data_IF_970269551865
#
_entry.id   IF_970269551865
#
_cell.length_a   1.000
_cell.length_b   1.000
_cell.length_c   1.000
_cell.angle_alpha   90.00
_cell.angle_beta   90.00
_cell.angle_gamma   90.00
#
_symmetry.space_group_name_H-M   'P 1'
#
loop_
_entity.id
_entity.type
_entity.pdbx_description
1 polymer ?
#
# COMPACT_ATOMS: atom_id res chain seq x y z
N UNK A 1 27.50 -52.90 -32.44
CA UNK A 1 27.68 -52.86 -31.31
C UNK A 1 26.98 -51.69 -30.69
N UNK A 2 25.46 -51.69 -30.71
CA UNK A 2 24.95 -49.91 -29.85
C UNK A 2 25.08 -50.33 -28.86
N UNK A 3 25.03 -49.21 -27.99
CA UNK A 3 24.89 -48.96 -26.31
C UNK A 3 25.28 -47.64 -25.89
N UNK A 4 24.36 -46.78 -24.74
CA UNK A 4 23.52 -46.54 -25.21
C UNK A 4 23.58 -44.83 -25.24
N UNK A 5 22.95 -43.74 -25.77
CA UNK A 5 22.75 -42.59 -25.42
C UNK A 5 21.86 -41.88 -23.94
N UNK A 6 22.88 -41.78 -22.59
CA UNK A 6 22.53 -41.34 -21.41
C UNK A 6 21.39 -39.99 -21.69
N UNK A 7 20.20 -39.99 -21.67
CA UNK A 7 19.51 -38.77 -21.37
C UNK A 7 19.51 -38.79 -20.33
N UNK A 8 19.85 -37.71 -19.94
CA UNK A 8 19.73 -36.70 -18.68
C UNK A 8 18.52 -36.17 -18.46
N UNK A 9 17.78 -36.61 -17.50
CA UNK A 9 16.12 -36.23 -17.44
C UNK A 9 16.21 -34.70 -16.78
N UNK A 10 15.86 -33.90 -17.58
CA UNK A 10 15.35 -32.25 -17.31
C UNK A 10 14.25 -32.22 -17.02
N UNK A 11 14.35 -32.85 -15.88
CA UNK A 11 12.73 -32.82 -15.29
C UNK A 11 12.95 -32.46 -13.67
N UNK A 12 13.07 -30.90 -13.69
CA UNK A 12 12.78 -30.08 -12.66
C UNK A 12 12.70 -29.20 -12.19
N UNK A 13 11.87 -28.43 -13.66
CA UNK A 13 11.99 -27.04 -13.65
C UNK A 13 10.37 -26.65 -14.52
N UNK A 14 9.76 -27.17 -14.39
CA UNK A 14 8.31 -27.19 -15.68
C UNK A 14 7.35 -27.05 -14.98
N UNK A 15 7.06 -26.17 -13.82
CA UNK A 15 5.49 -26.16 -13.43
C UNK A 15 5.96 -25.04 -12.48
N UNK A 16 5.28 -24.57 -12.69
CA UNK A 16 3.89 -23.71 -12.71
C UNK A 16 4.41 -22.02 -13.24
N UNK A 17 4.94 -21.61 -13.96
CA UNK A 17 4.45 -19.82 -14.39
C UNK A 17 2.95 -19.74 -15.02
N UNK A 18 2.10 -21.02 -15.72
CA UNK A 18 1.63 -20.91 -16.04
C UNK A 18 -0.07 -20.40 -15.81
N UNK A 19 0.12 -19.53 -15.01
CA UNK A 19 -1.40 -19.51 -14.11
C UNK A 19 -1.23 -18.17 -13.79
N UNK A 20 -0.79 -17.06 -13.82
CA UNK A 20 -1.45 -15.40 -13.92
C UNK A 20 -2.81 -16.18 -14.67
N UNK A 21 -3.52 -16.84 -14.42
CA UNK A 21 -4.95 -16.49 -13.91
C UNK A 21 -5.36 -14.93 -13.39
N UNK A 22 -5.59 -14.48 -13.85
CA UNK A 22 -6.43 -13.55 -12.74
C UNK A 22 -7.04 -13.77 -11.99
N UNK A 23 -7.00 -13.68 -10.50
CA UNK A 23 -7.17 -13.90 -9.40
C UNK A 23 -8.75 -14.12 -9.71
N UNK A 24 -9.18 -15.50 -10.10
CA UNK A 24 -10.75 -16.13 -10.36
C UNK A 24 -11.73 -14.76 -9.56
N UNK A 25 -12.52 -14.69 -10.32
CA UNK A 25 -13.64 -13.23 -9.81
C UNK A 25 -14.57 -13.90 -8.50
N UNK A 26 -14.02 -14.88 -8.04
CA UNK A 26 -14.97 -15.54 -6.58
C UNK A 26 -14.00 -16.66 -6.08
N UNK A 27 -12.80 -15.88 -5.35
CA UNK A 27 -12.23 -16.85 -4.45
C UNK A 27 -12.79 -17.64 -3.07
N UNK A 28 -13.06 -18.29 -2.30
CA UNK A 28 -13.91 -18.52 -1.40
C UNK A 28 -12.78 -17.69 -0.36
N UNK A 29 -13.36 -17.71 1.23
CA UNK A 29 -12.40 -16.63 2.05
C UNK A 29 -11.15 -17.89 2.38
N UNK A 30 -11.16 -19.11 2.39
CA UNK A 30 -10.40 -19.92 2.66
C UNK A 30 -9.33 -19.57 1.38
N UNK A 31 -9.47 -19.92 0.26
CA UNK A 31 -8.59 -19.82 -0.92
C UNK A 31 -7.80 -18.53 -0.95
N UNK A 32 -8.49 -17.36 -0.55
CA UNK A 32 -7.47 -15.86 -0.53
C UNK A 32 -7.00 -16.07 0.50
N UNK A 33 -6.69 -16.88 2.01
CA UNK A 33 -6.40 -16.96 2.58
C UNK A 33 -5.23 -17.50 1.90
N UNK A 34 -4.88 -18.81 1.19
CA UNK A 34 -4.08 -19.33 0.76
C UNK A 34 -3.74 -18.81 0.16
N UNK A 35 -3.97 -18.20 -0.85
CA UNK A 35 -3.18 -17.50 -2.07
C UNK A 35 -2.95 -16.26 -1.80
N UNK A 36 -3.39 -15.21 -0.90
CA UNK A 36 -2.82 -14.62 -0.63
C UNK A 36 -1.48 -14.23 0.87
N UNK A 37 -2.04 -15.18 1.85
CA UNK A 37 -0.91 -15.50 2.70
C UNK A 37 -0.33 -16.49 2.40
N UNK A 38 -0.27 -17.47 1.82
CA UNK A 38 0.44 -18.46 1.26
C UNK A 38 0.54 -20.07 2.26
N UNK A 39 -0.64 -19.87 3.41
CA UNK A 39 -1.23 -20.57 4.10
C UNK A 39 -1.42 -21.74 3.50
N UNK A 40 -1.32 -23.27 4.26
CA UNK A 40 -1.82 -24.35 3.63
C UNK A 40 -3.35 -24.51 4.07
N UNK A 41 -3.81 -25.37 3.26
CA UNK A 41 -5.61 -25.72 3.40
C UNK A 41 -6.44 -25.68 4.66
N UNK A 42 -5.79 -26.53 5.70
CA UNK A 42 -5.55 -26.44 7.36
C UNK A 42 -5.46 -25.21 8.61
N UNK A 43 -4.32 -24.58 8.12
CA UNK A 43 -4.23 -23.50 8.52
C UNK A 43 -5.48 -22.34 8.66
N UNK A 44 -5.57 -22.24 7.07
CA UNK A 44 -6.66 -21.06 6.38
C UNK A 44 -8.30 -21.66 7.17
N UNK A 45 -8.38 -22.87 7.31
CA UNK A 45 -9.52 -22.95 7.67
C UNK A 45 -9.68 -23.10 9.30
N UNK A 46 -8.82 -23.24 10.20
CA UNK A 46 -8.68 -22.73 11.10
C UNK A 46 -8.93 -21.87 11.55
N UNK A 47 -7.83 -20.56 10.70
CA UNK A 47 -8.00 -19.48 11.65
C UNK A 47 -9.53 -19.22 10.89
N UNK A 48 -9.90 -19.40 9.79
CA UNK A 48 -11.42 -19.02 9.96
C UNK A 48 -11.81 -19.23 10.81
N UNK A 49 -12.03 -20.58 11.16
CA UNK A 49 -12.64 -21.07 12.43
C UNK A 49 -12.49 -20.13 14.11
N UNK A 50 -11.08 -19.76 14.00
CA UNK A 50 -10.49 -18.50 14.98
C UNK A 50 -11.52 -17.66 14.89
N UNK A 51 -11.93 -16.48 14.01
CA UNK A 51 -11.98 -15.37 13.63
C UNK A 51 -13.48 -15.43 13.97
N UNK A 52 -14.36 -16.54 13.94
CA UNK A 52 -15.62 -16.43 14.51
C UNK A 52 -16.83 -16.94 13.25
N UNK A 53 -17.94 -17.37 13.82
CA UNK A 53 -19.05 -17.79 12.78
C UNK A 53 -19.79 -16.50 12.29
N UNK A 54 -19.36 -15.28 12.10
CA UNK A 54 -19.57 -14.07 11.59
C UNK A 54 -19.91 -14.21 9.47
N UNK A 55 -21.11 -14.86 9.32
CA UNK A 55 -21.17 -15.04 8.34
C UNK A 55 -21.55 -14.23 7.14
N UNK A 56 -21.59 -13.10 7.70
CA UNK A 56 -21.72 -12.12 6.88
C UNK A 56 -20.20 -11.75 6.30
N UNK A 57 -19.29 -11.17 6.93
CA UNK A 57 -17.91 -11.28 6.86
C UNK A 57 -16.42 -12.13 7.49
N UNK A 58 -16.54 -13.21 7.29
CA UNK A 58 -15.69 -13.88 7.67
C UNK A 58 -14.09 -13.18 7.72
N UNK A 59 -13.46 -12.46 6.67
CA UNK A 59 -12.70 -11.97 6.60
C UNK A 59 -12.25 -10.46 7.11
N UNK A 60 -13.43 -9.68 8.05
CA UNK A 60 -13.33 -8.66 8.39
C UNK A 60 -12.83 -8.70 9.40
N UNK A 61 -12.67 -9.65 10.23
CA UNK A 61 -11.84 -10.23 11.81
C UNK A 61 -10.21 -9.71 12.01
N UNK A 62 -9.85 -10.12 10.33
CA UNK A 62 -8.59 -10.07 9.90
C UNK A 62 -7.94 -9.03 10.49
N UNK A 63 -8.75 -8.02 10.55
CA UNK A 63 -8.45 -6.26 10.84
C UNK A 63 -7.95 -6.28 12.08
N UNK A 64 -8.19 -7.80 13.10
CA UNK A 64 -7.88 -7.19 14.51
C UNK A 64 -6.79 -8.60 14.95
N UNK A 65 -6.12 -9.49 14.19
CA UNK A 65 -5.64 -10.43 14.02
C UNK A 65 -3.97 -9.97 14.40
N UNK A 66 -3.35 -10.59 15.88
CA UNK A 66 -1.98 -10.06 15.80
C UNK A 66 -0.94 -11.07 15.94
N UNK A 67 -0.37 -11.44 15.99
CA UNK A 67 0.74 -12.13 16.15
C UNK A 67 0.58 -13.59 17.35
N UNK A 68 0.00 -13.04 18.72
CA UNK A 68 -0.22 -14.36 19.97
C UNK A 68 -1.44 -14.98 19.02
N UNK A 69 -2.48 -14.65 18.29
CA UNK A 69 -3.27 -15.73 17.50
C UNK A 69 -2.73 -16.36 16.67
N UNK A 70 -2.02 -15.86 16.10
CA UNK A 70 -1.45 -16.43 14.58
C UNK A 70 -0.53 -17.61 15.18
N UNK A 71 0.58 -17.30 16.01
CA UNK A 71 1.42 -18.56 16.99
C UNK A 71 0.71 -19.28 17.86
N UNK A 72 -0.35 -19.37 18.36
CA UNK A 72 -1.53 -19.96 18.96
C UNK A 72 -2.15 -21.00 17.65
N UNK A 73 -2.09 -20.32 16.47
CA UNK A 73 -2.65 -21.44 15.50
C UNK A 73 -1.27 -22.38 15.06
N UNK A 74 -0.20 -22.15 15.31
CA UNK A 74 0.80 -23.14 14.71
C UNK A 74 1.78 -22.81 13.51
N UNK A 75 1.09 -21.12 13.31
CA UNK A 75 1.73 -20.55 12.44
C UNK A 75 3.64 -20.46 12.78
N UNK A 76 4.04 -20.40 11.26
CA UNK A 76 5.53 -20.48 11.31
C UNK A 76 5.87 -19.02 11.62
N UNK A 77 7.06 -18.19 11.98
CA UNK A 77 7.32 -17.05 11.91
C UNK A 77 7.74 -16.75 10.44
N UNK A 78 7.40 -17.06 9.47
CA UNK A 78 7.32 -16.74 7.55
C UNK A 78 5.89 -16.19 7.79
N UNK A 79 5.19 -17.18 8.07
CA UNK A 79 3.83 -17.22 7.55
C UNK A 79 3.34 -16.31 8.65
N UNK A 80 3.64 -15.90 9.80
CA UNK A 80 2.97 -14.96 10.56
C UNK A 80 3.25 -13.38 9.95
N UNK A 81 4.96 -13.69 9.58
CA UNK A 81 5.42 -12.05 9.03
C UNK A 81 4.64 -11.29 7.80
N UNK A 82 4.34 -12.38 7.18
CA UNK A 82 3.55 -12.44 5.99
C UNK A 82 1.78 -11.87 6.02
N UNK A 83 1.37 -12.83 6.98
CA UNK A 83 0.07 -12.32 7.32
C UNK A 83 -0.10 -11.06 7.54
N UNK A 84 1.03 -10.73 8.52
CA UNK A 84 0.44 -9.32 9.15
C UNK A 84 1.22 -8.23 8.34
N UNK A 85 2.18 -8.55 7.58
CA UNK A 85 2.68 -7.56 6.29
C UNK A 85 1.55 -7.42 5.09
N UNK A 86 0.91 -8.01 4.76
CA UNK A 86 -0.46 -8.61 4.13
C UNK A 86 -1.66 -7.49 4.54
N UNK A 87 -1.60 -7.70 5.54
CA UNK A 87 -2.66 -6.88 6.21
C UNK A 87 -2.55 -6.03 6.43
N UNK A 88 -1.42 -5.37 6.76
CA UNK A 88 -1.19 -3.84 6.96
C UNK A 88 -1.07 -3.06 5.68
N UNK A 89 -0.47 -4.17 4.68
CA UNK A 89 -0.72 -3.64 3.15
C UNK A 89 -2.43 -3.12 2.73
N UNK A 90 -3.18 -4.04 2.77
CA UNK A 90 -4.42 -4.22 2.51
C UNK A 90 -5.12 -3.05 3.65
N UNK A 91 -4.99 -2.75 4.73
CA UNK A 91 -5.22 -1.60 5.52
C UNK A 91 -4.29 -0.53 4.73
N UNK A 92 -3.45 0.03 4.35
CA UNK A 92 -2.93 0.78 3.51
C UNK A 92 -3.95 1.36 2.04
N UNK A 93 -4.57 0.41 1.40
CA UNK A 93 -4.83 0.29 0.33
C UNK A 93 -6.57 0.62 0.73
N UNK A 94 -7.08 -0.08 1.99
CA UNK A 94 -8.60 0.50 1.96
C UNK A 94 -9.46 1.21 3.30
N UNK A 95 -7.53 1.35 3.78
CA UNK A 95 -8.13 2.66 4.64
C UNK A 95 -8.29 3.67 4.22
N UNK A 96 -9.94 4.19 4.44
CA UNK A 96 -10.14 5.50 3.77
C UNK A 96 -8.95 6.35 3.95
N UNK A 97 -8.25 6.91 3.14
CA UNK A 97 -7.55 8.31 3.19
C UNK A 97 -8.57 9.06 3.72
N UNK A 98 -8.27 9.48 5.60
CA UNK A 98 -8.82 9.56 6.40
C UNK A 98 -9.30 10.95 5.60
N UNK A 99 -11.03 10.88 5.36
CA UNK A 99 -11.75 12.14 4.41
C UNK A 99 -10.95 13.32 5.00
N UNK A 100 -10.35 14.19 3.72
CA UNK A 100 -9.29 14.88 4.08
C UNK A 100 -10.36 16.08 3.98
N UNK A 101 -10.85 16.78 5.19
CA UNK A 101 -11.21 17.83 5.17
C UNK A 101 -11.49 18.88 4.44
N UNK A 102 -12.31 19.34 3.38
CA UNK A 102 -12.25 20.38 2.46
C UNK A 102 -11.28 21.72 3.22
N UNK A 103 -9.98 21.89 2.59
CA UNK A 103 -9.56 23.02 2.78
C UNK A 103 -10.24 24.59 2.73
N UNK A 104 -10.67 24.57 3.93
CA UNK A 104 -11.58 25.99 3.32
C UNK A 104 -10.83 27.19 3.65
N UNK A 105 -9.89 27.01 3.96
CA UNK A 105 -8.91 28.36 4.69
C UNK A 105 -7.71 28.30 4.46
N UNK A 106 -6.85 28.96 4.19
CA UNK A 106 -5.19 29.22 4.33
C UNK A 106 -4.73 28.76 5.27
N UNK A 107 -5.21 29.34 6.33
CA UNK A 107 -4.80 28.36 7.37
C UNK A 107 -4.83 26.87 7.95
N UNK A 108 -5.92 26.32 7.30
CA UNK A 108 -6.02 25.01 7.09
C UNK A 108 -5.05 24.20 6.24
N UNK A 109 -4.99 24.97 5.02
CA UNK A 109 -4.00 24.47 4.14
C UNK A 109 -2.42 24.79 4.93
N UNK A 110 -2.01 25.93 5.80
CA UNK A 110 -0.88 25.82 6.75
C UNK A 110 -1.09 24.29 7.57
N UNK A 111 -1.86 24.47 8.30
CA UNK A 111 -1.54 23.16 9.09
C UNK A 111 -1.51 21.99 8.33
N UNK A 112 -2.10 21.62 7.44
CA UNK A 112 -2.12 20.57 6.66
C UNK A 112 -0.28 20.19 6.37
N UNK A 113 -0.03 21.24 5.48
CA UNK A 113 1.06 21.32 5.26
C UNK A 113 2.51 21.67 6.25
N UNK A 114 2.10 21.79 7.75
CA UNK A 114 3.14 22.39 8.73
C UNK A 114 3.59 21.29 8.93
N UNK A 115 3.43 20.05 9.09
CA UNK A 115 4.06 18.70 9.55
C UNK A 115 5.32 18.04 8.41
N UNK A 116 5.50 18.65 7.43
CA UNK A 116 6.10 18.49 6.22
C UNK A 116 7.57 19.44 5.83
N UNK A 117 6.98 20.72 6.61
CA UNK A 117 7.65 22.22 5.77
C UNK A 117 7.97 22.85 6.92
N UNK A 118 7.08 22.96 8.14
CA UNK A 118 7.23 23.68 9.58
C UNK A 118 8.52 23.81 10.32
N UNK A 119 9.27 22.35 10.04
CA UNK A 119 10.79 22.53 11.04
C UNK A 119 11.65 22.11 9.97
N UNK A 120 11.67 22.45 8.89
CA UNK A 120 12.70 22.01 7.88
C UNK A 120 13.75 23.28 7.91
N UNK A 121 14.65 22.71 8.02
CA UNK A 121 15.75 23.43 8.02
C UNK A 121 16.48 24.25 6.83
N UNK A 122 15.96 23.70 5.71
CA UNK A 122 16.02 24.05 3.99
C UNK A 122 14.95 24.74 3.29
N UNK A 123 14.86 25.52 2.80
CA UNK A 123 13.81 25.74 2.08
C UNK A 123 13.50 24.69 1.23
N UNK A 124 11.70 24.04 1.62
CA UNK A 124 11.61 23.32 0.23
C UNK A 124 10.16 23.67 -0.24
N UNK A 125 10.32 23.43 -1.61
CA UNK A 125 8.94 24.17 -2.73
C UNK A 125 8.14 22.43 -2.54
N UNK A 126 6.77 22.82 -1.91
CA UNK A 126 5.86 21.54 -2.13
C UNK A 126 4.34 22.07 -3.09
N UNK A 127 4.01 21.11 -3.07
CA UNK A 127 2.52 21.20 -4.34
C UNK A 127 1.80 20.39 -3.27
N UNK A 128 0.38 20.74 -2.89
CA UNK A 128 -0.93 20.26 -2.66
C UNK A 128 -1.66 19.99 -3.61
N UNK A 129 -2.31 18.81 -4.00
CA UNK A 129 -2.98 18.07 -4.95
C UNK A 129 -4.18 17.82 -4.19
N UNK A 130 -5.45 19.38 -4.90
CA UNK A 130 -6.61 18.89 -4.79
C UNK A 130 -7.84 18.60 -5.42
N UNK A 131 -9.03 18.05 -5.68
CA UNK A 131 -9.85 18.06 -5.62
C UNK A 131 -11.16 19.01 -6.05
N UNK A 132 -12.24 18.41 -6.96
CA UNK A 132 -13.05 20.12 -7.15
C UNK A 132 -13.57 20.58 -5.61
N UNK A 133 -13.92 19.67 -4.36
CA UNK A 133 -14.26 20.13 -3.23
C UNK A 133 -12.67 20.52 -2.26
N UNK A 134 -11.81 20.58 -2.66
CA UNK A 134 -10.94 20.91 -1.93
C UNK A 134 -9.84 20.62 -1.03
N UNK A 135 -10.32 18.63 -1.42
CA UNK A 135 -9.91 17.75 -0.71
C UNK A 135 -8.35 17.39 -0.66
N UNK A 136 -7.42 17.51 -0.03
CA UNK A 136 -6.55 17.06 -0.42
C UNK A 136 -6.25 15.46 -1.06
N UNK A 137 -5.79 15.76 -2.16
CA UNK A 137 -5.60 14.03 -3.14
C UNK A 137 -4.27 13.82 -2.96
N UNK A 138 -3.25 14.33 -2.50
CA UNK A 138 -1.72 14.40 -2.36
C UNK A 138 -0.97 15.63 -2.30
N UNK A 139 0.13 15.67 -1.43
CA UNK A 139 1.22 16.27 -1.51
C UNK A 139 2.44 15.98 -2.19
N UNK A 140 3.58 16.57 -2.70
CA UNK A 140 5.05 16.35 -3.09
C UNK A 140 5.50 17.54 -2.46
N UNK A 141 6.72 17.49 -1.65
CA UNK A 141 7.90 18.31 -2.04
C UNK A 141 8.59 18.25 -3.32
N UNK A 142 8.67 19.16 -4.08
CA UNK A 142 9.12 19.09 -5.55
C UNK A 142 10.92 19.42 -5.74
N UNK A 143 10.84 20.51 -5.27
CA UNK A 143 12.10 20.77 -4.50
C UNK A 143 12.62 21.24 -3.54
N UNK A 144 14.17 21.20 -2.83
CA UNK A 144 14.69 21.42 -2.08
C UNK A 144 15.53 22.42 -2.03
N UNK A 145 15.54 23.85 -1.35
CA UNK A 145 16.43 24.72 -1.60
C UNK A 145 17.26 24.47 -1.53
N UNK A 146 18.51 25.37 -2.83
CA UNK A 146 19.64 25.09 -2.66
C UNK A 146 20.45 26.46 -1.40
N UNK A 147 21.43 27.12 -0.74
CA UNK A 147 21.65 27.85 -0.03
C UNK A 147 21.20 29.73 -0.77
N UNK A 148 21.17 30.13 -1.61
CA UNK A 148 20.39 30.93 -2.92
C UNK A 148 19.04 30.48 -2.88
N UNK A 149 18.50 29.54 -3.58
CA UNK A 149 17.18 29.69 -4.64
C UNK A 149 16.78 28.34 -4.35
N UNK A 150 15.37 28.43 -4.77
CA UNK A 150 14.67 27.28 -4.74
C UNK A 150 13.75 26.96 -6.18
N UNK A 151 14.33 26.04 -6.98
CA UNK A 151 13.88 25.91 -8.38
C UNK A 151 12.17 25.45 -7.86
N UNK A 152 11.30 26.34 -9.14
CA UNK A 152 10.16 26.05 -9.50
C UNK A 152 9.51 26.11 -10.35
N UNK A 153 9.92 25.04 -11.52
CA UNK A 153 9.74 24.75 -12.69
C UNK A 153 8.07 24.88 -13.30
N UNK A 154 7.62 25.67 -13.76
CA UNK A 154 5.86 25.23 -13.84
C UNK A 154 5.22 23.92 -14.96
N UNK A 155 6.66 23.37 -15.65
CA UNK A 155 6.55 22.20 -16.51
C UNK A 155 6.01 20.66 -15.21
N UNK A 156 7.16 20.83 -14.17
CA UNK A 156 7.50 19.96 -13.35
C UNK A 156 6.27 19.84 -12.34
N UNK A 157 5.16 21.25 -11.83
CA UNK A 157 4.23 20.78 -10.87
C UNK A 157 3.15 20.70 -11.56
N UNK A 158 2.81 20.98 -13.02
CA UNK A 158 1.63 21.11 -13.91
C UNK A 158 1.84 19.62 -14.41
N UNK A 159 2.31 18.79 -14.32
CA UNK A 159 3.35 17.65 -14.98
C UNK A 159 2.67 16.68 -13.67
N UNK A 160 2.67 16.94 -12.55
CA UNK A 160 2.68 16.31 -11.37
C UNK A 160 1.14 16.21 -11.28
N UNK A 161 0.64 17.57 -10.98
CA UNK A 161 -1.18 18.13 -11.02
C UNK A 161 -1.97 17.54 -12.11
N UNK A 162 -1.74 17.68 -13.28
CA UNK A 162 -2.61 16.61 -13.97
C UNK A 162 -2.10 15.15 -14.17
N UNK A 163 -1.14 14.66 -13.74
CA UNK A 163 -0.82 13.15 -13.78
C UNK A 163 -1.80 12.15 -12.64
N UNK A 164 -1.81 12.66 -11.29
CA UNK A 164 -2.69 12.98 -10.25
C UNK A 164 -4.50 12.91 -10.69
N UNK A 165 -4.98 13.57 -11.36
CA UNK A 165 -5.93 14.06 -11.31
C UNK A 165 -6.55 15.03 -10.59
N UNK A 166 -5.71 16.12 -10.40
CA UNK A 166 -5.80 17.47 -9.45
C UNK A 166 -6.78 18.75 -10.40
N UNK A 167 -8.14 18.94 -9.73
CA UNK A 167 -8.63 20.10 -10.03
C UNK A 167 -8.17 21.26 -9.97
N UNK A 168 -7.35 21.53 -8.79
CA UNK A 168 -6.96 22.51 -7.72
C UNK A 168 -5.38 21.91 -7.13
N UNK A 169 -4.83 23.15 -7.10
CA UNK A 169 -3.33 23.38 -6.81
C UNK A 169 -3.33 24.44 -5.78
N UNK A 170 -2.63 23.74 -4.47
CA UNK A 170 -1.98 24.54 -3.47
C UNK A 170 -0.22 24.27 -3.61
N UNK A 171 0.45 25.64 -3.48
CA UNK A 171 1.97 25.83 -3.71
C UNK A 171 2.30 26.24 -2.63
N UNK A 172 3.43 25.56 -1.74
CA UNK A 172 4.18 26.46 -0.53
C UNK A 172 5.27 26.73 -0.24
N UNK A 173 6.07 27.10 0.33
CA UNK A 173 7.43 26.69 0.80
C UNK A 173 7.48 27.07 2.34
N UNK A 174 8.59 26.12 2.79
CA UNK A 174 9.00 27.27 4.06
C UNK A 174 10.61 27.87 4.26
N UNK A 175 10.52 29.21 4.85
CA UNK A 175 11.45 29.60 5.31
C UNK A 175 12.53 29.37 6.49
N UNK A 176 13.21 28.65 5.80
CA UNK A 176 14.39 28.57 7.90
C UNK A 176 14.56 29.41 8.24
N UNK A 177 14.68 29.56 9.45
CA UNK A 177 15.06 30.50 10.64
C UNK A 177 16.52 30.85 10.49
#
# INVERSE_FOLDING_TARGET
MQSPFIARDSSAASLRFDRLQVAPASLSPSELLREALGLSKQKSDQLLQQLGDDLTHPLAALRQVDHTLLDSLGLTPSEISRTLATLQLARRLYSPVPETLPLESPEAAVAYLAADLMWEVQEKFAILMLDVKNRPIGQRVLTVGTATETLAHPRDIFGRVIRSGATRLIVAHNHPP
#
